data_IF_304650724135
#
_entry.id   IF_304650724135
#
_cell.length_a   1.000
_cell.length_b   1.000
_cell.length_c   1.000
_cell.angle_alpha   90.00
_cell.angle_beta   90.00
_cell.angle_gamma   90.00
#
_symmetry.space_group_name_H-M   'P 1'
#
loop_
_entity.id
_entity.type
_entity.pdbx_description
1 polymer ?
#
# COMPACT_ATOMS: atom_id res chain seq x y z
N UNK A 1 -54.57 -45.57 20.25
CA UNK A 1 -53.93 -44.26 20.90
C UNK A 1 -52.23 -44.63 21.07
N UNK A 2 -51.44 -43.87 19.98
CA UNK A 2 -49.97 -44.31 20.25
C UNK A 2 -49.10 -43.97 19.06
N UNK A 3 -49.36 -42.90 18.49
CA UNK A 3 -47.95 -42.24 17.18
C UNK A 3 -46.99 -42.35 17.92
N UNK A 4 -45.63 -43.12 17.69
CA UNK A 4 -44.68 -42.75 17.63
C UNK A 4 -43.98 -41.65 16.86
N UNK A 5 -43.37 -40.41 17.34
CA UNK A 5 -43.09 -39.42 16.38
C UNK A 5 -41.44 -39.63 15.87
N UNK A 6 -42.13 -39.89 14.62
CA UNK A 6 -40.42 -39.66 13.60
C UNK A 6 -39.39 -38.56 14.47
N UNK A 7 -38.57 -38.64 14.47
CA UNK A 7 -36.89 -38.40 14.55
C UNK A 7 -36.64 -37.51 13.10
N UNK A 8 -36.69 -36.13 13.00
CA UNK A 8 -36.40 -35.89 10.96
C UNK A 8 -34.91 -35.34 11.99
N UNK A 9 -33.80 -36.12 11.74
CA UNK A 9 -32.61 -35.35 11.64
C UNK A 9 -32.21 -34.60 10.64
N UNK A 10 -31.99 -33.20 10.68
CA UNK A 10 -32.02 -32.28 9.91
C UNK A 10 -30.36 -31.87 9.99
N UNK A 11 -29.69 -32.53 9.40
CA UNK A 11 -28.17 -32.31 8.86
C UNK A 11 -28.24 -30.73 8.36
N UNK A 12 -27.55 -29.67 9.44
CA UNK A 12 -27.36 -28.27 8.93
C UNK A 12 -25.45 -28.53 8.96
N UNK A 13 -25.52 -28.37 7.58
CA UNK A 13 -23.92 -28.33 6.96
C UNK A 13 -23.33 -26.49 7.12
N UNK A 14 -22.95 -26.91 8.17
CA UNK A 14 -22.28 -25.29 8.72
C UNK A 14 -20.92 -25.38 7.56
N UNK A 15 -21.11 -24.61 6.70
CA UNK A 15 -20.54 -24.30 5.29
C UNK A 15 -19.14 -23.28 6.30
N UNK A 16 -18.22 -24.01 7.23
CA UNK A 16 -17.31 -22.89 6.97
C UNK A 16 -16.40 -22.52 5.88
N UNK A 17 -16.70 -21.05 5.72
CA UNK A 17 -16.59 -20.97 4.54
C UNK A 17 -14.90 -20.75 4.62
N UNK A 18 -14.57 -21.40 3.94
CA UNK A 18 -12.54 -21.38 4.04
C UNK A 18 -12.92 -21.25 2.24
N UNK A 19 -12.45 -19.40 2.36
CA UNK A 19 -12.55 -18.95 1.16
C UNK A 19 -11.28 -19.51 0.30
N UNK A 20 -11.58 -20.39 -0.96
CA UNK A 20 -10.49 -21.59 -1.75
C UNK A 20 -9.19 -20.25 -2.18
N UNK A 21 -7.81 -20.75 -1.70
CA UNK A 21 -7.04 -19.97 -2.06
C UNK A 21 -7.32 -19.53 -3.58
N UNK A 22 -6.09 -18.45 -4.32
CA UNK A 22 -6.86 -17.86 -5.45
C UNK A 22 -6.13 -18.84 -6.36
N UNK A 23 -6.84 -18.81 -7.34
CA UNK A 23 -6.36 -19.86 -8.51
C UNK A 23 -4.73 -19.40 -9.11
N UNK A 24 -3.73 -19.87 -9.43
CA UNK A 24 -2.70 -19.89 -10.06
C UNK A 24 -2.59 -18.72 -11.28
N UNK A 25 -3.37 -19.09 -12.16
CA UNK A 25 -4.55 -18.18 -12.99
C UNK A 25 -4.49 -16.48 -13.15
N UNK A 26 -5.45 -16.84 -11.82
CA UNK A 26 -5.78 -15.43 -11.15
C UNK A 26 -4.30 -14.87 -10.65
N UNK A 27 -3.37 -15.51 -9.90
CA UNK A 27 -2.33 -15.00 -9.33
C UNK A 27 -1.68 -14.46 -10.09
N UNK A 28 -1.45 -15.35 -11.57
CA UNK A 28 -0.46 -14.56 -12.36
C UNK A 28 -0.98 -13.08 -12.89
N UNK A 29 -2.27 -13.19 -12.79
CA UNK A 29 -2.65 -11.91 -13.85
C UNK A 29 -2.68 -10.27 -12.77
N UNK A 30 -2.96 -11.02 -10.98
CA UNK A 30 -2.64 -10.15 -10.07
C UNK A 30 -1.37 -9.57 -9.66
N UNK A 31 -0.44 -10.42 -10.10
CA UNK A 31 0.92 -10.18 -9.81
C UNK A 31 1.95 -9.73 -11.01
N UNK A 32 1.12 -8.94 -12.25
CA UNK A 32 1.64 -8.77 -13.42
C UNK A 32 2.86 -7.64 -12.62
N UNK A 33 3.75 -7.50 -12.69
CA UNK A 33 4.73 -6.52 -12.06
C UNK A 33 5.20 -5.44 -13.74
N UNK A 34 5.21 -4.35 -13.51
CA UNK A 34 5.33 -2.86 -14.26
C UNK A 34 7.05 -3.23 -14.41
N UNK A 35 7.20 -3.13 -15.70
CA UNK A 35 8.55 -3.14 -16.26
C UNK A 35 9.55 -2.06 -16.26
N UNK A 36 10.74 -2.38 -16.42
CA UNK A 36 11.60 -1.20 -16.77
C UNK A 36 11.13 -0.08 -17.82
N UNK A 37 10.53 -0.80 -19.01
CA UNK A 37 10.23 0.00 -20.20
C UNK A 37 8.77 -0.08 -20.02
N UNK A 38 8.17 -0.03 -18.87
CA UNK A 38 7.09 0.33 -18.60
C UNK A 38 6.84 1.65 -17.37
N UNK A 39 7.82 2.20 -16.61
CA UNK A 39 7.99 2.65 -15.32
C UNK A 39 7.36 3.84 -15.49
N UNK A 40 7.34 4.54 -16.66
CA UNK A 40 7.00 5.81 -16.84
C UNK A 40 5.54 5.92 -16.09
N UNK A 41 4.47 4.65 -16.07
CA UNK A 41 3.18 4.59 -16.16
C UNK A 41 3.00 4.74 -14.38
N UNK A 42 3.65 4.59 -13.83
CA UNK A 42 3.97 4.94 -12.39
C UNK A 42 3.89 6.10 -11.42
N UNK A 43 4.13 7.07 -12.62
CA UNK A 43 4.26 8.31 -12.20
C UNK A 43 2.90 9.06 -11.52
N UNK A 44 3.16 10.05 -10.72
CA UNK A 44 2.07 10.77 -10.18
C UNK A 44 2.06 11.50 -8.73
N UNK A 45 0.85 11.67 -8.36
CA UNK A 45 0.42 11.66 -7.14
C UNK A 45 -0.45 10.36 -6.40
N UNK A 46 0.05 10.32 -5.44
CA UNK A 46 -0.54 8.98 -4.97
C UNK A 46 -1.06 8.93 -3.10
N UNK A 47 -2.30 8.16 -2.54
CA UNK A 47 -2.63 8.23 -1.49
C UNK A 47 -2.41 6.45 -1.30
N UNK A 48 -2.01 6.32 0.16
CA UNK A 48 -1.95 5.15 0.19
C UNK A 48 -3.42 4.69 1.12
N UNK A 49 -4.17 3.65 0.44
CA UNK A 49 -5.34 2.95 0.82
C UNK A 49 -5.49 2.07 1.24
N UNK A 50 -4.56 1.27 1.35
CA UNK A 50 -4.51 -0.42 2.02
C UNK A 50 -2.67 -0.87 2.24
N UNK A 51 -2.38 -1.50 3.08
CA UNK A 51 -1.41 -1.80 3.87
C UNK A 51 -1.40 -3.54 4.60
N UNK A 52 -0.42 -3.49 4.20
CA UNK A 52 -0.29 -4.99 4.75
C UNK A 52 1.53 -4.88 5.44
N UNK A 53 1.71 -5.72 6.25
CA UNK A 53 3.33 -5.45 6.66
C UNK A 53 3.34 -7.28 7.55
N UNK A 54 5.08 -7.77 6.90
CA UNK A 54 5.48 -8.71 7.63
C UNK A 54 6.86 -8.51 8.04
N UNK A 55 6.98 -9.23 9.10
CA UNK A 55 8.28 -9.21 9.55
C UNK A 55 9.17 -8.01 9.94
N UNK A 56 8.16 -6.89 9.84
CA UNK A 56 9.11 -5.73 9.78
C UNK A 56 9.59 -5.15 11.20
N UNK A 57 10.44 -4.47 11.47
CA UNK A 57 11.16 -3.60 12.44
C UNK A 57 10.43 -2.58 12.69
N UNK A 58 9.60 -2.12 12.16
CA UNK A 58 8.75 -0.05 12.09
C UNK A 58 7.75 -0.93 12.28
N UNK A 59 6.69 -1.65 12.52
CA UNK A 59 5.36 -2.01 12.96
C UNK A 59 4.77 -1.29 13.81
N UNK A 60 5.28 -0.72 14.70
CA UNK A 60 4.67 -0.16 16.02
C UNK A 60 4.26 1.58 15.44
N UNK A 61 5.49 1.87 15.06
CA UNK A 61 5.54 3.12 13.98
C UNK A 61 4.29 3.02 12.89
N UNK A 62 4.46 2.03 12.23
CA UNK A 62 3.41 2.03 10.92
C UNK A 62 1.57 1.96 11.25
N UNK A 63 1.72 1.34 12.84
CA UNK A 63 0.24 2.04 13.42
C UNK A 63 -0.26 2.97 14.03
N UNK A 64 0.98 3.89 13.75
CA UNK A 64 0.49 5.37 14.05
C UNK A 64 0.09 5.80 12.95
N UNK A 65 0.38 5.69 11.89
CA UNK A 65 0.18 5.96 10.34
C UNK A 65 -1.25 6.46 10.59
N UNK A 66 -1.61 7.57 10.17
CA UNK A 66 -3.16 8.43 9.51
C UNK A 66 -3.41 8.58 8.08
N UNK A 67 -1.96 9.03 7.43
CA UNK A 67 -2.53 9.17 5.78
C UNK A 67 -1.04 9.11 5.25
N UNK A 68 -0.65 8.50 4.62
CA UNK A 68 0.32 8.57 3.48
C UNK A 68 0.18 8.79 1.79
N UNK A 69 1.07 9.88 1.79
CA UNK A 69 1.12 10.64 0.32
C UNK A 69 2.17 10.43 -0.24
N UNK A 70 2.40 9.63 -1.02
CA UNK A 70 3.17 9.60 -2.52
C UNK A 70 3.41 10.46 -3.21
N UNK A 71 4.84 11.05 -3.99
CA UNK A 71 5.16 11.03 -5.16
C UNK A 71 5.91 10.60 -6.15
N UNK A 72 5.47 10.18 -7.08
CA UNK A 72 6.43 9.40 -7.98
C UNK A 72 6.87 10.44 -9.51
N UNK A 73 8.21 10.58 -9.56
CA UNK A 73 8.64 11.38 -10.65
C UNK A 73 9.80 10.39 -10.72
N UNK A 74 9.36 10.39 -12.34
CA UNK A 74 10.53 9.57 -13.42
C UNK A 74 10.92 10.34 -14.05
N UNK A 75 12.29 10.44 -14.41
CA UNK A 75 13.95 10.86 -15.07
C UNK A 75 14.62 9.86 -15.35
N UNK A 76 14.65 9.05 -16.46
CA UNK A 76 15.94 8.79 -17.41
C UNK A 76 15.77 7.16 -16.80
N UNK A 77 14.44 7.07 -16.19
CA UNK A 77 14.35 5.11 -15.66
C UNK A 77 14.59 5.66 -14.38
N UNK A 78 14.86 6.61 -13.79
CA UNK A 78 14.85 6.40 -12.33
C UNK A 78 13.76 7.10 -11.61
N UNK A 79 13.41 6.65 -10.67
CA UNK A 79 12.50 6.74 -9.73
C UNK A 79 12.66 7.55 -8.74
N UNK A 80 11.98 9.13 -8.39
CA UNK A 80 12.33 9.91 -7.18
C UNK A 80 11.18 9.45 -6.61
N UNK A 81 11.24 8.72 -5.52
CA UNK A 81 9.78 8.71 -4.73
C UNK A 81 10.16 9.50 -3.61
N UNK A 82 9.20 10.08 -3.16
CA UNK A 82 8.58 11.18 -1.95
C UNK A 82 7.46 10.95 -0.95
N UNK A 83 7.77 10.38 -0.07
CA UNK A 83 6.32 9.76 0.75
C UNK A 83 6.00 10.46 1.88
N UNK A 84 4.82 11.17 2.17
CA UNK A 84 4.55 12.21 3.59
C UNK A 84 4.19 11.34 4.40
N UNK A 85 4.40 11.02 5.58
CA UNK A 85 3.62 10.62 6.71
C UNK A 85 2.77 11.33 7.53
N UNK A 86 1.26 11.04 7.68
CA UNK A 86 1.12 12.18 9.08
C UNK A 86 0.55 11.02 9.87
N UNK A 87 1.40 11.14 11.41
CA UNK A 87 1.30 10.57 12.20
C UNK A 87 0.03 10.57 13.10
N UNK A 88 -0.57 9.35 13.55
CA UNK A 88 -1.90 9.90 14.76
C UNK A 88 -1.54 10.90 15.55
N UNK A 89 -0.82 11.18 15.88
CA UNK A 89 0.00 12.49 16.93
C UNK A 89 -0.32 13.94 16.09
N UNK A 90 -0.34 13.91 15.00
CA UNK A 90 -0.15 15.04 13.75
C UNK A 90 1.15 15.38 13.73
N UNK A 91 2.51 14.56 13.58
CA UNK A 91 3.39 14.86 13.59
C UNK A 91 3.33 14.54 12.22
N UNK A 92 4.70 14.79 11.23
CA UNK A 92 5.02 14.95 9.74
C UNK A 92 6.36 14.28 9.93
N UNK A 93 6.28 12.90 9.25
CA UNK A 93 7.82 12.01 8.53
C UNK A 93 7.53 12.13 7.00
N UNK A 94 8.87 12.73 6.39
CA UNK A 94 9.20 12.16 5.23
C UNK A 94 9.86 11.62 4.63
N UNK A 95 9.72 10.49 3.82
CA UNK A 95 10.30 9.35 3.44
C UNK A 95 10.91 10.09 1.73
N UNK A 96 12.17 10.17 1.56
CA UNK A 96 12.67 10.16 0.35
C UNK A 96 13.70 9.30 0.03
N UNK A 97 14.02 8.76 -1.46
CA UNK A 97 14.67 8.01 -2.15
C UNK A 97 14.76 7.86 -3.56
N UNK A 98 15.55 7.43 -3.88
CA UNK A 98 15.77 7.59 -5.78
C UNK A 98 15.99 5.92 -5.79
N UNK A 99 15.13 5.16 -6.72
CA UNK A 99 15.00 3.92 -6.97
C UNK A 99 15.61 3.77 -8.81
N UNK A 100 15.94 2.73 -8.81
CA UNK A 100 16.65 2.22 -9.85
C UNK A 100 15.85 0.98 -10.59
N UNK A 101 16.21 0.45 -11.56
CA UNK A 101 15.94 -1.13 -12.33
C UNK A 101 17.35 -1.85 -11.78
N UNK A 102 16.92 -3.18 -11.17
CA UNK A 102 18.03 -4.00 -10.42
C UNK A 102 18.22 -5.06 -11.44
N UNK A 103 19.41 -5.38 -11.61
CA UNK A 103 20.34 -5.85 -11.89
C UNK A 103 19.60 -7.56 -12.50
N UNK A 104 18.66 -7.78 -11.85
CA UNK A 104 18.41 -9.53 -11.54
C UNK A 104 16.67 -9.14 -12.44
N UNK A 105 15.84 -8.87 -13.00
CA UNK A 105 14.97 -8.04 -13.33
C UNK A 105 14.68 -7.47 -13.92
N UNK A 106 13.35 -7.98 -14.82
CA UNK A 106 13.01 -6.28 -15.67
C UNK A 106 11.89 -5.41 -15.00
N UNK A 107 11.27 -6.13 -14.04
CA UNK A 107 10.47 -5.72 -13.27
C UNK A 107 10.56 -4.93 -11.60
N UNK A 108 12.15 -5.40 -11.37
CA UNK A 108 12.30 -4.91 -9.94
C UNK A 108 13.40 -3.46 -9.79
N UNK A 109 12.92 -3.25 -9.15
CA UNK A 109 13.82 -1.77 -8.66
C UNK A 109 14.12 -1.82 -7.41
N UNK A 110 15.37 -0.84 -7.39
CA UNK A 110 16.35 -1.61 -5.98
C UNK A 110 16.64 0.33 -5.88
N UNK A 111 16.54 0.13 -4.24
CA UNK A 111 17.23 1.65 -3.75
C UNK A 111 18.06 1.23 -2.67
N UNK A 112 19.89 1.97 -2.34
CA UNK A 112 20.55 1.53 -1.46
C UNK A 112 20.69 2.49 -0.36
N UNK A 113 19.75 3.86 -0.24
CA UNK A 113 19.59 4.58 0.73
C UNK A 113 18.84 5.21 1.01
N UNK A 114 18.00 6.04 1.76
CA UNK A 114 16.69 6.64 2.05
C UNK A 114 17.09 7.93 2.81
N UNK A 115 16.66 8.81 2.51
CA UNK A 115 16.27 10.34 3.96
C UNK A 115 15.22 9.86 4.37
N UNK A 116 14.84 9.83 5.79
CA UNK A 116 14.10 10.32 6.75
C UNK A 116 14.23 11.95 7.11
N UNK A 117 12.98 12.88 7.01
CA UNK A 117 12.93 13.98 7.59
C UNK A 117 12.05 13.94 8.23
N UNK A 118 12.41 14.27 10.27
CA UNK A 118 11.19 13.93 11.02
C UNK A 118 11.43 15.34 11.62
N UNK A 119 10.49 16.21 11.88
CA UNK A 119 10.28 17.53 13.01
C UNK A 119 11.55 18.31 12.20
N UNK A 120 12.12 18.64 10.88
CA UNK A 120 13.41 19.29 10.44
C UNK A 120 14.73 18.59 10.43
N UNK A 121 14.93 17.62 11.02
CA UNK A 121 15.78 16.78 11.35
C UNK A 121 15.83 15.38 10.35
N UNK A 122 17.13 15.86 9.59
CA UNK A 122 17.17 14.32 8.55
C UNK A 122 18.07 13.23 8.67
N UNK A 123 18.07 11.99 8.69
CA UNK A 123 18.66 11.13 8.92
C UNK A 123 18.91 10.64 7.46
N UNK A 124 19.78 9.54 7.19
CA UNK A 124 20.16 9.11 6.51
C UNK A 124 20.40 7.37 6.69
N UNK A 125 19.21 6.52 6.17
CA UNK A 125 19.52 4.93 6.25
C UNK A 125 20.02 4.75 5.46
N UNK A 126 21.00 4.13 5.08
CA UNK A 126 21.78 2.66 4.27
C UNK A 126 21.27 1.85 4.05
N UNK A 127 20.18 0.88 3.36
CA UNK A 127 19.64 -0.06 2.97
C UNK A 127 20.33 -0.63 1.90
N UNK A 128 19.68 -2.29 1.36
CA UNK A 128 18.88 -2.62 0.41
C UNK A 128 18.07 -2.99 0.10
N UNK A 129 17.07 -2.19 -0.53
CA UNK A 129 15.81 -2.46 -0.62
C UNK A 129 15.62 -2.81 -1.66
N UNK A 130 14.37 -3.72 -2.13
CA UNK A 130 13.48 -4.24 -3.35
C UNK A 130 12.11 -3.73 -3.86
N UNK A 131 11.79 -3.49 -4.82
CA UNK A 131 10.30 -2.52 -4.73
C UNK A 131 10.22 -3.24 -6.27
N UNK A 132 8.76 -3.92 -6.11
CA UNK A 132 7.69 -3.95 -7.55
C UNK A 132 6.78 -3.00 -7.52
N UNK A 133 6.46 -2.75 -8.73
CA UNK A 133 4.88 -2.18 -9.02
C UNK A 133 3.70 -2.84 -9.47
N UNK A 134 2.88 -3.16 -9.15
CA UNK A 134 1.80 -3.97 -10.24
C UNK A 134 1.08 -3.07 -10.76
N UNK A 135 0.36 -3.26 -12.17
CA UNK A 135 -0.89 -2.26 -12.26
C UNK A 135 -1.87 -3.09 -12.47
N UNK A 136 -3.07 -2.70 -11.36
CA UNK A 136 -4.19 -2.90 -11.56
C UNK A 136 -5.04 -2.34 -12.08
N UNK A 137 -5.57 -0.59 -12.69
CA UNK A 137 -6.19 0.04 -12.99
C UNK A 137 -5.70 1.36 -13.75
N UNK A 138 -5.82 2.59 -14.19
CA UNK A 138 -5.52 3.92 -14.83
C UNK A 138 -5.45 4.58 -13.21
N UNK A 139 -6.20 4.31 -12.14
CA UNK A 139 -6.27 5.06 -10.84
C UNK A 139 -5.77 4.40 -9.47
N UNK A 140 -5.22 3.19 -10.11
CA UNK A 140 -4.37 2.21 -9.08
C UNK A 140 -2.77 1.57 -9.05
N UNK A 141 -2.32 1.87 -7.67
CA UNK A 141 -0.88 1.03 -7.95
C UNK A 141 -0.82 -0.01 -6.68
N UNK A 142 -0.09 -0.54 -7.50
CA UNK A 142 0.17 -1.78 -6.15
C UNK A 142 1.87 -1.48 -6.20
N UNK A 143 2.36 -1.66 -4.75
CA UNK A 143 3.87 -1.50 -4.16
C UNK A 143 4.19 -2.51 -3.39
N UNK A 144 5.10 -3.36 -3.52
CA UNK A 144 5.62 -4.85 -2.88
C UNK A 144 7.15 -3.72 -2.42
N UNK A 145 7.20 -4.17 -0.91
CA UNK A 145 8.67 -3.78 -1.09
C UNK A 145 8.98 -4.17 0.23
N UNK A 146 10.19 -5.31 -0.24
CA UNK A 146 11.16 -5.82 0.73
C UNK A 146 12.57 -5.40 1.09
N UNK A 147 13.12 -5.56 1.77
CA UNK A 147 14.36 -4.53 2.78
C UNK A 147 14.87 -4.58 4.10
N UNK A 148 15.48 -3.91 4.54
CA UNK A 148 15.69 -3.61 5.58
C UNK A 148 14.44 -3.39 6.93
N UNK A 149 13.47 -3.04 6.57
CA UNK A 149 12.27 -2.65 7.57
C UNK A 149 11.59 -3.49 7.68
N UNK A 150 11.40 -4.44 6.75
CA UNK A 150 10.39 -5.69 6.22
C UNK A 150 9.70 -5.90 5.22
N UNK A 151 8.90 -6.40 4.99
CA UNK A 151 7.70 -6.69 3.56
C UNK A 151 7.29 -6.01 3.52
N UNK A 152 6.41 -5.29 2.75
CA UNK A 152 5.21 -4.67 3.13
C UNK A 152 4.65 -4.66 1.61
N UNK A 153 3.51 -4.77 1.94
CA UNK A 153 2.34 -4.59 0.63
C UNK A 153 1.76 -2.93 0.55
N UNK A 154 1.88 -2.33 -0.23
CA UNK A 154 1.02 -0.81 -0.38
C UNK A 154 0.56 -0.84 -1.60
N UNK A 155 -1.24 -0.54 -1.07
CA UNK A 155 -2.02 -0.43 -2.33
C UNK A 155 -1.98 1.32 -2.13
N UNK A 156 -1.88 1.96 -3.26
CA UNK A 156 -2.56 3.25 -3.58
C UNK A 156 -3.70 3.57 -4.48
N UNK A 157 -4.54 4.87 -4.45
CA UNK A 157 -5.09 5.17 -5.26
C UNK A 157 -4.92 6.51 -5.26
N UNK A 158 -4.79 7.11 -7.24
CA UNK A 158 -4.28 8.43 -7.63
C UNK A 158 -5.31 9.75 -6.70
N UNK A 159 -4.27 10.57 -6.15
CA UNK A 159 -4.31 11.72 -5.85
C UNK A 159 -6.02 12.45 -6.43
N UNK A 160 -6.86 12.58 -5.27
CA UNK A 160 -8.15 13.13 -6.09
C UNK A 160 -9.51 12.28 -6.41
N UNK A 161 -9.02 10.95 -5.83
CA UNK A 161 -9.65 9.64 -6.21
C UNK A 161 -10.02 8.66 -5.29
N UNK A 162 -9.40 9.28 -4.27
CA UNK A 162 -8.86 7.90 -2.72
C UNK A 162 -9.87 7.88 -2.00
N UNK A 163 -10.63 9.22 -1.87
CA UNK A 163 -11.98 9.82 -1.11
C UNK A 163 -12.91 8.88 -1.13
N UNK A 164 -13.24 7.83 -1.85
CA UNK A 164 -14.83 7.26 -2.05
C UNK A 164 -14.45 5.87 -1.28
N UNK A 165 -15.20 5.84 -0.10
CA UNK A 165 -14.97 5.02 1.39
C UNK A 165 -15.71 3.85 0.36
N UNK A 166 -16.84 3.54 -0.13
CA UNK A 166 -17.42 2.47 -0.79
C UNK A 166 -16.57 1.68 -1.68
N UNK A 167 -15.88 2.79 -2.40
CA UNK A 167 -14.78 1.89 -3.41
C UNK A 167 -13.80 1.09 -2.69
N UNK A 168 -13.01 2.16 -1.39
CA UNK A 168 -11.96 1.51 -0.55
C UNK A 168 -12.55 0.19 -0.01
N UNK A 169 -13.81 0.33 0.56
CA UNK A 169 -14.33 -0.98 1.30
C UNK A 169 -14.41 -2.45 -0.04
N UNK A 170 -15.15 -1.51 -0.97
CA UNK A 170 -15.27 -2.95 -2.25
C UNK A 170 -13.96 -3.36 -2.15
N UNK A 171 -12.67 -2.78 -2.37
CA UNK A 171 -11.62 -3.22 -3.08
C UNK A 171 -10.68 -4.10 -1.80
N UNK A 172 -10.82 -4.59 -0.66
CA UNK A 172 -10.33 -5.22 0.47
C UNK A 172 -10.41 -6.53 -0.03
N UNK A 173 -11.50 -7.03 -0.49
CA UNK A 173 -11.20 -8.39 -1.46
C UNK A 173 -10.17 -8.56 -2.27
N UNK A 174 -10.00 -7.68 -2.85
CA UNK A 174 -9.08 -8.13 -4.42
C UNK A 174 -7.60 -7.62 -3.53
N UNK A 175 -7.31 -6.55 -2.73
CA UNK A 175 -6.75 -6.01 -2.14
C UNK A 175 -5.87 -7.47 -1.35
N UNK A 176 -6.54 -8.28 -0.37
CA UNK A 176 -6.48 -9.17 0.08
C UNK A 176 -5.84 -10.67 -0.86
N UNK A 177 -6.43 -10.62 -1.67
CA UNK A 177 -5.91 -11.79 -2.70
C UNK A 177 -4.39 -11.45 -2.81
N UNK A 178 -4.00 -10.47 -3.73
CA UNK A 178 -3.55 -9.98 -4.19
C UNK A 178 -1.86 -9.91 -2.78
N UNK A 179 -2.39 -9.85 -1.67
CA UNK A 179 -1.94 -10.51 -0.81
C UNK A 179 -1.30 -11.56 -0.51
N UNK A 180 -2.76 -12.58 -0.71
CA UNK A 180 -2.42 -13.98 -0.54
C UNK A 180 -1.04 -14.50 -2.26
N UNK A 181 -1.53 -14.06 -3.06
CA UNK A 181 -0.88 -14.27 -4.07
C UNK A 181 0.46 -14.27 -4.26
N UNK A 182 1.07 -12.93 -3.23
CA UNK A 182 2.55 -12.68 -3.59
C UNK A 182 2.89 -13.23 -1.87
N UNK A 183 2.71 -14.01 -1.24
CA UNK A 183 2.30 -15.15 -0.23
C UNK A 183 3.16 -14.24 1.63
N UNK A 184 2.16 -12.77 1.47
CA UNK A 184 1.77 -12.86 3.07
C UNK A 184 0.83 -13.25 3.35
N UNK A 185 1.47 -13.47 5.03
CA UNK A 185 0.22 -14.33 5.78
C UNK A 185 -0.93 -12.59 6.10
N UNK A 186 -2.33 -12.71 6.49
CA UNK A 186 -3.49 -11.54 6.24
C UNK A 186 -3.23 -11.95 7.53
N UNK A 187 -2.58 -10.70 8.28
CA UNK A 187 -2.80 -9.94 9.11
C UNK A 187 -4.06 -8.87 9.67
N UNK A 188 -4.07 -7.89 10.77
CA UNK A 188 -4.68 -6.46 10.50
C UNK A 188 -4.33 -5.64 9.39
N UNK A 189 -5.19 -5.01 8.30
CA UNK A 189 -4.27 -4.38 7.32
C UNK A 189 -4.24 -2.39 8.18
N UNK A 190 -3.73 -1.82 7.79
CA UNK A 190 -4.19 -0.06 7.26
C UNK A 190 -5.23 -0.14 6.37
N UNK A 191 -6.04 0.47 6.59
CA UNK A 191 -7.20 1.22 5.82
C UNK A 191 -7.22 2.72 6.00
N UNK A 192 -7.32 3.23 5.28
CA UNK A 192 -6.90 5.12 4.91
C UNK A 192 -8.55 5.11 5.36
N UNK A 193 -9.37 6.67 5.74
CA UNK A 193 -10.64 6.38 6.39
C UNK A 193 -11.12 7.51 5.26
N UNK A 194 -10.70 7.91 4.15
CA UNK A 194 -11.50 8.78 3.18
C UNK A 194 -11.49 10.03 3.53
N UNK A 195 -10.70 10.43 4.61
CA UNK A 195 -10.79 12.23 5.30
C UNK A 195 -9.65 12.26 5.91
N UNK A 196 -8.72 11.90 6.36
CA UNK A 196 -7.75 12.31 6.85
C UNK A 196 -6.83 12.90 6.04
N UNK A 197 -6.64 14.55 6.19
CA UNK A 197 -6.00 14.96 5.69
C UNK A 197 -4.12 14.77 5.39
N UNK A 198 -2.86 15.41 4.88
CA UNK A 198 -1.54 14.95 4.62
C UNK A 198 -0.81 16.10 5.44
N UNK A 199 0.27 15.41 5.14
CA UNK A 199 1.26 16.34 5.29
C UNK A 199 2.00 17.18 4.20
N UNK A 200 1.04 18.33 3.98
CA UNK A 200 1.14 19.46 2.83
C UNK A 200 3.19 20.09 3.21
N UNK A 201 4.09 20.16 2.13
CA UNK A 201 5.00 20.95 2.05
C UNK A 201 5.20 21.93 2.83
N UNK A 202 6.16 21.83 3.89
CA UNK A 202 6.42 23.42 4.40
C UNK A 202 6.48 24.75 3.76
N UNK A 203 6.03 24.88 2.70
CA UNK A 203 6.75 25.63 1.96
C UNK A 203 5.40 25.95 1.03
N UNK A 204 3.84 26.85 1.93
CA UNK A 204 3.33 28.17 1.55
C UNK A 204 2.96 28.62 2.81
N UNK A 205 3.03 29.58 3.04
CA UNK A 205 2.09 30.54 4.37
C UNK A 205 0.70 30.18 3.95
N UNK A 206 -0.37 30.12 5.14
CA UNK A 206 -1.21 30.71 4.69
C UNK A 206 -1.66 32.05 4.16
N UNK A 207 -1.68 31.97 2.99
CA UNK A 207 -2.11 33.46 2.22
C UNK A 207 -3.59 33.66 2.89
N UNK A 208 -3.53 34.29 4.36
CA UNK A 208 -4.61 34.87 5.03
C UNK A 208 -5.46 35.66 3.08
N UNK A 209 -6.76 35.60 3.78
CA UNK A 209 -7.08 36.53 2.63
C UNK A 209 -7.34 37.71 3.62
N UNK A 210 -6.76 38.37 2.33
CA UNK A 210 -6.57 40.19 2.39
C UNK A 210 -8.18 40.73 2.22
N UNK A 211 -9.15 41.09 3.58
CA UNK A 211 -9.96 41.70 3.53
C UNK A 211 -10.29 43.06 3.00
N UNK A 212 -10.90 43.50 2.14
CA UNK A 212 -11.02 44.92 1.57
C UNK A 212 -11.15 46.03 2.73
#
# INVERSE_FOLDING_TARGET
MGAVPGVVLLLMLAVLGIRAAPAPEECHNLTKGVTKAGVQSVSGDWVLVWSIDENSTISDDWKKLKSSHVELGIHSGVIDYTERNLLKNNSCMTFKTNMAAGPEGQNTFIYTSSKIEENGVVTVLDENASVKFFETCADCLSMEYSGFIGHFLLIYRRDGVHQNVEVLKAAQDHNQKLAECLGFSIGEPFIYDGVSDFCHKKSSPEVKPEQD
#
